data_IF_003063883400
#
_entry.id   IF_003063883400
#
_cell.length_a   1.000
_cell.length_b   1.000
_cell.length_c   1.000
_cell.angle_alpha   90.00
_cell.angle_beta   90.00
_cell.angle_gamma   90.00
#
_symmetry.space_group_name_H-M   'P 1'
#
loop_
_entity.id
_entity.type
_entity.pdbx_description
1 polymer ?
#
# COMPACT_ATOMS: atom_id res chain seq x y z
N UNK A 1 -20.18 -93.77 78.78
CA UNK A 1 -19.91 -92.20 78.61
C UNK A 1 -18.43 -91.59 79.27
N UNK A 2 -18.51 -92.40 80.58
CA UNK A 2 -17.21 -92.56 81.41
C UNK A 2 -15.48 -92.87 81.06
N UNK A 3 -15.19 -93.68 80.39
CA UNK A 3 -14.31 -93.81 79.42
C UNK A 3 -14.11 -92.37 78.55
N UNK A 4 -14.67 -91.78 78.17
CA UNK A 4 -14.80 -91.03 77.01
C UNK A 4 -14.19 -89.81 78.20
N UNK A 5 -14.69 -89.22 79.18
CA UNK A 5 -14.27 -88.79 80.04
C UNK A 5 -13.13 -88.86 80.81
N UNK A 6 -12.76 -90.30 80.74
CA UNK A 6 -11.54 -89.87 81.03
C UNK A 6 -10.45 -90.04 80.64
N UNK A 7 -10.81 -90.57 78.96
CA UNK A 7 -9.85 -90.19 78.32
C UNK A 7 -9.70 -88.63 77.95
N UNK A 8 -10.77 -87.69 77.94
CA UNK A 8 -10.34 -86.62 77.54
C UNK A 8 -9.77 -85.91 78.30
N UNK A 9 -10.16 -86.44 79.96
CA UNK A 9 -9.21 -85.97 81.32
C UNK A 9 -7.43 -86.26 81.07
N UNK A 10 -7.13 -87.23 80.75
CA UNK A 10 -5.79 -87.58 80.15
C UNK A 10 -5.48 -87.02 79.17
N UNK A 11 -6.03 -86.50 78.20
CA UNK A 11 -5.73 -86.08 76.81
C UNK A 11 -5.46 -84.62 77.79
N UNK A 12 -6.33 -83.78 78.35
CA UNK A 12 -5.89 -82.55 78.70
C UNK A 12 -4.85 -82.26 79.95
N UNK A 13 -4.69 -83.24 80.77
CA UNK A 13 -3.59 -83.50 81.16
C UNK A 13 -2.33 -83.38 80.69
N UNK A 14 -2.39 -84.12 80.19
CA UNK A 14 -1.36 -84.62 78.51
C UNK A 14 -1.06 -83.16 77.84
N UNK A 15 -2.23 -82.26 77.34
CA UNK A 15 -2.10 -81.21 76.66
C UNK A 15 -1.26 -79.93 77.98
N UNK A 16 -2.06 -79.50 78.66
CA UNK A 16 -1.38 -78.89 79.51
C UNK A 16 -0.56 -78.52 80.13
N UNK A 17 0.22 -79.97 79.96
CA UNK A 17 2.06 -79.78 80.71
C UNK A 17 3.00 -79.38 79.65
N UNK A 18 3.37 -78.46 80.28
CA UNK A 18 4.62 -77.63 80.09
C UNK A 18 5.94 -77.79 79.06
N UNK A 19 6.26 -79.08 80.03
CA UNK A 19 7.52 -79.63 79.54
C UNK A 19 7.27 -80.79 78.42
N UNK A 20 6.02 -80.75 77.69
CA UNK A 20 5.76 -82.08 76.70
C UNK A 20 6.56 -81.66 75.09
N UNK A 21 7.68 -82.76 74.82
CA UNK A 21 8.57 -82.36 73.80
C UNK A 21 8.00 -81.45 72.55
N UNK A 22 6.40 -81.95 72.09
CA UNK A 22 5.97 -81.29 70.52
C UNK A 22 5.31 -79.72 71.00
N UNK A 23 5.54 -79.35 72.29
CA UNK A 23 4.23 -78.37 72.24
C UNK A 23 5.07 -76.83 72.56
N UNK A 24 6.31 -76.66 72.59
CA UNK A 24 7.46 -75.84 72.52
C UNK A 24 8.13 -75.39 71.24
N UNK A 25 7.74 -74.73 70.55
CA UNK A 25 8.32 -74.26 69.67
C UNK A 25 9.62 -73.08 69.52
N UNK A 26 11.06 -73.63 69.84
CA UNK A 26 12.26 -72.51 69.81
C UNK A 26 12.20 -72.27 68.51
N UNK A 27 12.10 -70.57 68.64
CA UNK A 27 12.16 -69.22 67.79
C UNK A 27 13.44 -69.52 67.51
N UNK A 28 14.22 -69.32 66.13
CA UNK A 28 15.66 -69.37 65.98
C UNK A 28 15.86 -67.68 66.07
N UNK A 29 16.71 -67.45 67.11
CA UNK A 29 17.28 -66.04 67.25
C UNK A 29 18.05 -66.50 68.46
N UNK A 30 18.62 -64.98 68.79
CA UNK A 30 19.31 -65.15 70.36
C UNK A 30 18.75 -63.60 70.62
N UNK A 31 18.05 -63.66 71.64
CA UNK A 31 17.89 -62.21 72.18
C UNK A 31 19.48 -61.23 72.67
N UNK A 32 19.77 -60.18 71.68
CA UNK A 32 20.51 -59.55 71.96
C UNK A 32 20.86 -59.27 73.81
N UNK A 33 21.84 -59.59 74.54
CA UNK A 33 22.01 -58.92 75.65
C UNK A 33 21.92 -57.24 75.78
N UNK A 34 21.48 -56.86 76.45
CA UNK A 34 20.70 -55.22 76.51
C UNK A 34 21.72 -54.46 76.66
N UNK A 35 23.59 -55.15 76.75
CA UNK A 35 24.71 -54.27 76.40
C UNK A 35 25.08 -54.66 74.85
N UNK A 36 24.45 -55.34 74.27
CA UNK A 36 24.80 -55.30 72.75
C UNK A 36 23.70 -54.45 72.15
N UNK A 37 22.41 -54.32 72.43
CA UNK A 37 21.72 -53.65 72.52
C UNK A 37 21.99 -52.02 72.15
N UNK A 38 22.75 -51.57 74.08
CA UNK A 38 22.78 -50.30 74.17
C UNK A 38 24.04 -50.20 73.28
N UNK A 39 25.04 -50.84 72.71
CA UNK A 39 26.77 -50.61 71.91
C UNK A 39 25.76 -50.25 70.42
N UNK A 40 24.95 -50.60 69.68
CA UNK A 40 24.01 -50.78 68.69
C UNK A 40 23.75 -49.36 68.47
N UNK A 41 22.87 -48.91 69.69
CA UNK A 41 21.99 -47.53 70.00
C UNK A 41 23.51 -46.22 70.30
N UNK A 42 24.61 -46.86 70.02
CA UNK A 42 25.86 -45.65 70.72
C UNK A 42 26.27 -45.35 69.00
N UNK A 43 26.13 -47.05 68.81
CA UNK A 43 26.82 -46.88 67.02
C UNK A 43 25.65 -46.41 66.08
N UNK A 44 24.57 -46.31 66.65
CA UNK A 44 23.66 -45.36 65.94
C UNK A 44 23.58 -43.79 65.61
N UNK A 45 23.27 -43.54 67.08
CA UNK A 45 23.72 -41.97 67.71
C UNK A 45 25.20 -41.81 66.85
N UNK A 46 26.20 -42.12 66.55
CA UNK A 46 27.40 -41.53 66.02
C UNK A 46 27.12 -41.37 64.34
N UNK A 47 26.34 -42.49 63.76
CA UNK A 47 26.49 -42.33 62.45
C UNK A 47 25.09 -41.61 62.10
N UNK A 48 24.26 -41.20 63.02
CA UNK A 48 23.11 -39.65 62.97
C UNK A 48 23.74 -38.75 63.33
N UNK A 49 24.44 -38.66 64.11
CA UNK A 49 25.87 -36.86 64.42
C UNK A 49 26.22 -36.61 63.28
N UNK A 50 26.88 -37.99 62.27
CA UNK A 50 27.86 -37.41 61.11
C UNK A 50 26.53 -37.52 59.83
N UNK A 51 25.89 -37.84 59.81
CA UNK A 51 25.10 -37.36 59.03
C UNK A 51 23.99 -35.89 59.39
N UNK A 52 23.85 -35.42 60.31
CA UNK A 52 23.36 -34.09 60.83
C UNK A 52 24.25 -33.27 60.21
N UNK A 53 25.48 -33.91 60.22
CA UNK A 53 26.70 -32.33 59.89
C UNK A 53 27.45 -32.03 58.44
N UNK A 54 26.57 -33.96 57.64
CA UNK A 54 26.87 -33.55 56.40
C UNK A 54 25.94 -32.80 55.57
N UNK A 55 24.64 -32.96 56.45
CA UNK A 55 23.33 -31.94 56.02
C UNK A 55 23.60 -30.62 55.99
N UNK A 56 23.74 -30.27 57.12
CA UNK A 56 24.18 -28.60 57.43
C UNK A 56 25.25 -28.37 56.48
N UNK A 57 26.70 -28.99 56.82
CA UNK A 57 27.37 -28.27 55.48
C UNK A 57 26.47 -28.81 53.59
N UNK A 58 25.95 -29.47 53.39
CA UNK A 58 25.12 -29.35 52.25
C UNK A 58 24.22 -28.09 52.40
N UNK A 59 23.40 -28.10 53.56
CA UNK A 59 22.59 -26.42 53.44
C UNK A 59 23.13 -25.13 53.46
N UNK A 60 24.22 -25.33 53.63
CA UNK A 60 25.16 -23.69 53.65
C UNK A 60 25.83 -23.75 52.32
N UNK A 61 26.34 -24.93 51.66
CA UNK A 61 26.68 -24.92 50.08
C UNK A 61 25.35 -24.68 49.43
N UNK A 62 24.50 -25.00 49.29
CA UNK A 62 22.93 -25.07 48.96
C UNK A 62 22.44 -23.44 48.64
N UNK A 63 22.16 -22.58 50.05
CA UNK A 63 22.24 -21.53 50.36
C UNK A 63 23.00 -20.86 49.81
N UNK A 64 24.51 -20.90 49.80
CA UNK A 64 25.97 -20.05 48.92
C UNK A 64 25.08 -19.89 47.80
N UNK A 65 24.89 -21.46 47.47
CA UNK A 65 24.81 -21.41 45.25
C UNK A 65 23.59 -20.71 44.79
N UNK A 66 22.88 -20.78 46.00
CA UNK A 66 21.38 -19.98 45.48
C UNK A 66 21.19 -18.46 45.75
N UNK A 67 22.26 -18.09 46.68
CA UNK A 67 22.31 -16.92 46.37
C UNK A 67 23.77 -15.86 45.28
N UNK A 68 24.12 -17.31 44.69
CA UNK A 68 24.68 -16.89 43.81
C UNK A 68 24.21 -16.57 42.50
N UNK A 69 23.37 -17.55 42.50
CA UNK A 69 22.20 -18.11 41.23
C UNK A 69 21.52 -16.91 41.08
N UNK A 70 21.14 -16.55 41.91
CA UNK A 70 19.72 -15.59 41.80
C UNK A 70 20.42 -13.69 41.84
N UNK A 71 21.82 -13.63 42.25
CA UNK A 71 22.27 -12.54 41.61
C UNK A 71 22.74 -12.70 40.14
N UNK A 72 23.03 -14.02 39.33
CA UNK A 72 23.16 -13.69 38.49
C UNK A 72 21.74 -13.56 37.41
N UNK A 73 21.02 -14.19 38.03
CA UNK A 73 19.59 -14.10 37.08
C UNK A 73 19.34 -13.03 37.17
N UNK A 74 19.36 -11.92 38.26
CA UNK A 74 19.10 -10.46 38.23
C UNK A 74 19.91 -9.71 37.37
N UNK A 75 21.37 -9.96 37.23
CA UNK A 75 22.24 -9.69 36.11
C UNK A 75 21.40 -9.83 35.11
N UNK A 76 21.76 -11.19 34.44
CA UNK A 76 20.68 -11.51 33.12
C UNK A 76 19.71 -10.79 32.61
N UNK A 77 18.60 -10.63 33.86
CA UNK A 77 17.82 -10.37 33.52
C UNK A 77 17.85 -8.70 32.82
N UNK A 78 18.41 -7.63 33.72
CA UNK A 78 18.44 -6.58 33.22
C UNK A 78 19.62 -6.18 32.39
N UNK A 79 20.68 -7.03 31.93
CA UNK A 79 21.12 -7.04 30.82
C UNK A 79 20.04 -7.22 29.66
N UNK A 80 18.99 -8.64 29.39
CA UNK A 80 18.24 -8.54 28.12
C UNK A 80 17.21 -7.30 28.49
N UNK A 81 16.72 -6.45 29.03
CA UNK A 81 15.85 -5.35 29.00
C UNK A 81 16.58 -4.33 28.52
N UNK A 82 18.21 -4.18 28.42
CA UNK A 82 19.23 -3.25 28.35
C UNK A 82 19.40 -3.67 26.26
N UNK A 83 19.63 -4.69 26.45
CA UNK A 83 20.41 -5.35 25.32
C UNK A 83 18.49 -5.11 24.20
N UNK A 84 17.38 -5.20 24.44
CA UNK A 84 16.19 -4.89 24.06
C UNK A 84 15.80 -3.21 23.94
N UNK A 85 16.26 -2.23 24.58
CA UNK A 85 15.80 -1.36 24.20
C UNK A 85 17.39 -0.77 23.14
N UNK A 86 18.13 -0.99 23.15
CA UNK A 86 19.57 -1.04 22.42
C UNK A 86 18.74 -1.42 21.04
N UNK A 87 18.70 -2.60 20.46
CA UNK A 87 17.63 -3.43 19.98
C UNK A 87 17.03 -2.22 18.91
N UNK A 88 15.74 -1.87 19.80
CA UNK A 88 14.85 -0.78 19.49
C UNK A 88 15.55 0.40 18.80
N UNK A 89 16.29 1.22 19.56
CA UNK A 89 17.63 2.15 19.31
C UNK A 89 18.04 1.89 17.73
N UNK A 90 18.29 0.89 18.12
CA UNK A 90 19.41 0.73 16.65
C UNK A 90 17.96 0.22 15.18
N UNK A 91 16.78 -0.50 15.45
CA UNK A 91 15.75 -0.73 13.93
C UNK A 91 15.44 1.19 13.74
N UNK A 92 15.08 1.89 15.31
CA UNK A 92 14.87 3.32 14.57
C UNK A 92 16.09 4.24 13.66
N UNK A 93 17.03 3.84 14.11
CA UNK A 93 18.09 4.54 13.08
C UNK A 93 18.62 3.90 12.10
N UNK A 94 18.16 2.49 11.84
CA UNK A 94 18.23 1.80 10.40
C UNK A 94 17.07 2.28 9.48
N UNK A 95 15.73 2.65 10.42
CA UNK A 95 14.64 3.53 9.11
C UNK A 95 14.98 4.71 8.63
N UNK A 96 15.39 5.71 10.04
CA UNK A 96 16.14 6.77 9.72
C UNK A 96 17.04 6.96 8.79
N UNK A 97 17.94 6.32 8.46
CA UNK A 97 18.75 5.64 7.25
C UNK A 97 18.23 5.42 6.13
N UNK A 98 17.55 4.67 5.71
CA UNK A 98 16.57 4.23 4.80
C UNK A 98 15.83 5.20 4.31
N UNK A 99 15.28 6.21 5.13
CA UNK A 99 13.92 7.11 4.27
C UNK A 99 15.39 8.07 4.08
N UNK A 100 16.20 8.49 4.88
CA UNK A 100 17.28 9.47 4.80
C UNK A 100 17.93 9.33 2.64
N UNK A 101 18.41 7.82 2.73
CA UNK A 101 19.20 7.65 1.48
C UNK A 101 17.85 7.23 0.47
N UNK A 102 16.65 7.26 0.35
CA UNK A 102 15.47 6.83 -0.41
C UNK A 102 15.39 9.22 -0.77
N UNK A 103 15.12 9.70 0.48
CA UNK A 103 15.08 10.92 0.02
C UNK A 103 16.40 11.36 -0.50
N UNK A 104 17.58 11.01 -0.69
CA UNK A 104 18.46 11.66 -0.86
C UNK A 104 18.90 10.98 -2.66
N UNK A 105 18.54 9.53 -3.07
CA UNK A 105 17.97 9.10 -4.38
C UNK A 105 17.03 9.72 -4.85
N UNK A 106 15.99 10.57 -4.52
CA UNK A 106 15.02 11.08 -5.11
C UNK A 106 15.58 12.69 -5.62
N UNK A 107 16.11 13.42 -4.85
CA UNK A 107 16.88 14.42 -5.00
C UNK A 107 17.80 14.38 -5.96
N UNK A 108 18.83 12.75 -5.98
CA UNK A 108 20.25 12.66 -7.21
C UNK A 108 19.13 12.80 -8.59
N UNK A 109 18.00 11.98 -8.79
CA UNK A 109 17.40 11.66 -9.78
C UNK A 109 16.92 13.35 -10.47
N UNK A 110 16.15 14.35 -9.13
CA UNK A 110 15.98 15.28 -9.80
C UNK A 110 17.06 16.35 -10.27
N UNK A 111 18.04 16.27 -9.38
CA UNK A 111 19.17 17.07 -9.92
C UNK A 111 19.34 16.66 -11.21
N UNK A 112 19.91 15.15 -11.42
CA UNK A 112 20.27 14.31 -12.71
C UNK A 112 19.56 15.20 -14.10
N UNK A 113 18.28 15.25 -13.81
CA UNK A 113 17.24 15.80 -14.49
C UNK A 113 17.39 16.97 -14.72
N UNK A 114 17.75 17.74 -14.54
CA UNK A 114 17.86 19.05 -14.13
C UNK A 114 19.45 19.37 -15.26
N UNK A 115 20.21 18.97 -14.73
CA UNK A 115 21.48 19.32 -15.30
C UNK A 115 21.67 18.62 -16.67
N UNK A 116 20.41 17.07 -16.66
CA UNK A 116 20.46 17.04 -18.22
C UNK A 116 19.54 18.20 -19.38
N UNK A 117 18.47 18.95 -18.68
CA UNK A 117 17.72 19.96 -19.14
C UNK A 117 19.06 20.84 -19.33
N UNK A 118 19.67 21.17 -18.65
CA UNK A 118 20.58 22.47 -18.74
C UNK A 118 21.57 22.34 -19.83
N UNK A 119 21.85 20.97 -19.92
CA UNK A 119 23.16 20.53 -21.21
C UNK A 119 21.86 20.68 -22.17
N UNK A 120 20.77 20.45 -22.43
CA UNK A 120 20.48 20.72 -23.65
C UNK A 120 19.91 22.10 -23.85
N UNK A 121 19.41 22.94 -23.18
CA UNK A 121 19.67 24.11 -23.52
C UNK A 121 20.34 25.22 -23.62
N UNK A 122 21.64 24.80 -22.75
CA UNK A 122 22.98 25.29 -23.28
C UNK A 122 23.26 24.45 -24.89
N UNK A 123 23.39 23.43 -25.42
CA UNK A 123 23.05 22.95 -26.76
C UNK A 123 22.83 23.45 -27.80
N UNK A 124 21.22 23.92 -27.36
CA UNK A 124 19.81 24.61 -28.30
C UNK A 124 20.65 26.30 -28.38
N UNK A 125 21.05 26.83 -27.61
CA UNK A 125 21.36 27.79 -27.25
C UNK A 125 22.60 27.86 -28.52
N UNK A 126 24.10 26.77 -28.12
CA UNK A 126 25.08 27.35 -28.97
C UNK A 126 24.60 27.11 -30.59
N UNK A 127 23.63 26.08 -30.86
CA UNK A 127 23.39 25.78 -32.16
C UNK A 127 22.61 27.24 -32.78
N UNK A 128 21.69 27.95 -31.98
CA UNK A 128 20.68 28.99 -32.44
C UNK A 128 21.65 30.20 -32.84
N UNK A 129 22.91 30.21 -31.66
CA UNK A 129 23.91 30.92 -32.37
C UNK A 129 24.94 30.59 -33.25
N UNK A 130 24.94 29.58 -33.49
CA UNK A 130 25.97 29.17 -34.62
C UNK A 130 25.12 29.84 -36.37
N UNK A 131 23.84 28.94 -36.04
CA UNK A 131 22.67 29.09 -37.00
C UNK A 131 22.67 31.20 -37.74
N UNK A 132 22.67 31.83 -35.90
CA UNK A 132 22.40 33.05 -36.33
C UNK A 132 23.96 33.78 -37.19
N UNK A 133 24.84 33.46 -36.35
CA UNK A 133 26.39 33.98 -37.26
C UNK A 133 26.41 33.98 -38.47
N UNK A 134 25.74 32.19 -38.92
CA UNK A 134 25.47 31.96 -40.24
C UNK A 134 25.15 32.55 -41.35
N UNK A 135 23.80 33.50 -40.61
CA UNK A 135 22.98 34.36 -41.62
C UNK A 135 23.58 35.30 -41.78
N UNK A 136 24.11 35.96 -40.49
CA UNK A 136 24.68 37.12 -40.17
C UNK A 136 25.83 37.22 -41.57
N UNK A 137 26.65 36.18 -41.13
CA UNK A 137 28.19 36.31 -42.92
C UNK A 137 27.17 36.36 -43.80
N UNK A 138 25.97 35.58 -44.25
CA UNK A 138 25.51 35.61 -45.53
C UNK A 138 24.69 36.83 -45.75
N UNK A 139 24.39 37.72 -45.12
CA UNK A 139 23.77 39.07 -44.91
C UNK A 139 24.59 40.05 -45.24
N UNK A 140 25.89 40.04 -44.77
CA UNK A 140 26.72 40.73 -45.10
C UNK A 140 27.28 40.39 -46.17
N UNK A 141 27.74 39.41 -46.32
CA UNK A 141 27.70 38.94 -48.46
C UNK A 141 27.05 39.24 -49.08
N UNK A 142 25.78 39.96 -48.92
CA UNK A 142 24.55 40.28 -49.46
C UNK A 142 24.01 38.57 -50.67
N UNK A 143 24.22 37.63 -49.65
CA UNK A 143 23.80 36.06 -50.13
C UNK A 143 22.44 35.72 -49.37
N UNK A 144 21.64 35.42 -49.98
CA UNK A 144 19.67 35.09 -49.47
C UNK A 144 20.15 33.95 -47.97
N UNK A 145 19.27 34.19 -46.51
CA UNK A 145 19.22 33.07 -46.10
C UNK A 145 19.22 32.07 -46.70
N UNK A 146 19.57 31.01 -45.49
CA UNK A 146 19.27 29.43 -46.05
C UNK A 146 17.97 29.01 -46.36
N UNK A 147 17.43 28.20 -46.82
CA UNK A 147 16.62 27.97 -47.70
C UNK A 147 15.23 27.39 -46.33
N UNK A 148 15.52 26.87 -45.46
CA UNK A 148 14.82 26.12 -43.91
C UNK A 148 14.14 27.35 -43.38
N UNK A 149 15.21 28.87 -43.20
CA UNK A 149 14.57 29.67 -42.41
C UNK A 149 13.31 30.60 -43.63
N UNK A 150 13.54 30.60 -44.54
CA UNK A 150 12.89 31.33 -45.50
C UNK A 150 11.32 30.16 -45.79
N UNK A 151 11.59 29.35 -45.91
CA UNK A 151 10.19 27.99 -45.37
C UNK A 151 9.68 28.22 -44.13
N UNK A 152 10.23 28.50 -43.08
CA UNK A 152 9.62 28.79 -41.39
C UNK A 152 9.47 29.68 -41.85
N UNK A 153 9.63 31.47 -42.17
CA UNK A 153 9.19 32.89 -42.24
C UNK A 153 7.90 32.49 -43.09
N UNK A 154 7.60 31.77 -44.34
CA UNK A 154 6.52 31.68 -45.00
C UNK A 154 5.21 30.90 -44.30
N UNK A 155 6.09 30.24 -43.47
CA UNK A 155 4.88 29.09 -42.37
C UNK A 155 3.93 30.62 -41.84
N UNK A 156 5.43 31.18 -40.78
CA UNK A 156 4.41 32.28 -39.95
C UNK A 156 3.87 33.36 -40.71
N UNK A 157 4.57 33.90 -42.09
CA UNK A 157 2.78 34.65 -42.82
C UNK A 157 1.79 34.09 -43.07
N UNK A 158 1.79 32.92 -43.13
CA UNK A 158 0.81 32.15 -43.51
C UNK A 158 -0.54 31.83 -42.44
N UNK A 159 0.41 31.33 -40.76
CA UNK A 159 -0.45 31.05 -40.30
C UNK A 159 -0.76 32.95 -39.34
N UNK A 160 -0.66 33.43 -39.36
CA UNK A 160 -0.89 34.89 -39.33
C UNK A 160 -1.71 35.53 -40.15
N UNK A 161 -1.84 35.31 -40.74
CA UNK A 161 -3.18 35.49 -42.48
C UNK A 161 -4.67 34.77 -41.60
N UNK A 162 -4.43 33.74 -41.27
CA UNK A 162 -5.51 32.76 -41.22
C UNK A 162 -5.45 33.04 -39.37
N UNK A 163 -5.09 33.44 -38.81
CA UNK A 163 -4.71 33.81 -37.16
C UNK A 163 -6.00 35.30 -37.31
N UNK A 164 -5.92 36.12 -38.21
CA UNK A 164 -6.43 37.82 -38.57
C UNK A 164 -7.48 37.34 -39.04
N UNK A 165 -8.13 36.32 -40.04
CA UNK A 165 -9.35 35.94 -40.58
C UNK A 165 -10.24 35.77 -39.22
N UNK A 166 -9.39 34.30 -38.91
CA UNK A 166 -9.82 33.99 -37.69
C UNK A 166 -10.69 34.73 -36.64
N UNK A 167 -10.22 35.90 -36.17
CA UNK A 167 -9.90 36.45 -35.37
C UNK A 167 -11.11 37.87 -35.67
N UNK A 168 -11.13 37.73 -37.04
CA UNK A 168 -12.25 39.10 -37.88
C UNK A 168 -13.46 38.07 -37.72
N UNK A 169 -13.57 36.67 -38.07
CA UNK A 169 -14.78 36.12 -38.40
C UNK A 169 -15.26 36.04 -37.11
N UNK A 170 -14.34 35.50 -35.46
CA UNK A 170 -14.96 35.68 -34.26
C UNK A 170 -15.36 37.02 -34.04
N UNK A 171 -15.01 38.21 -34.14
CA UNK A 171 -15.55 39.76 -34.03
C UNK A 171 -16.67 39.84 -35.00
N UNK A 172 -17.09 39.80 -35.94
CA UNK A 172 -18.23 39.25 -36.94
C UNK A 172 -19.21 38.64 -36.17
N UNK A 173 -19.05 37.56 -35.57
CA UNK A 173 -19.78 36.75 -35.58
C UNK A 173 -20.70 37.54 -33.56
N UNK A 174 -19.32 37.64 -33.04
CA UNK A 174 -19.79 38.59 -31.51
C UNK A 174 -20.79 39.19 -31.56
N UNK A 175 -20.12 40.33 -32.84
CA UNK A 175 -21.13 41.60 -33.27
C UNK A 175 -22.79 41.08 -33.88
N UNK A 176 -22.61 40.01 -34.47
CA UNK A 176 -24.36 39.86 -34.77
C UNK A 176 -24.59 39.13 -34.23
N UNK A 177 -24.09 38.52 -32.72
CA UNK A 177 -24.84 37.98 -31.64
C UNK A 177 -25.57 39.26 -30.59
N UNK A 178 -24.82 39.92 -30.68
CA UNK A 178 -25.18 41.18 -29.71
C UNK A 178 -26.06 41.87 -30.32
N UNK A 179 -25.93 42.55 -31.91
CA UNK A 179 -26.79 43.28 -32.38
C UNK A 179 -28.41 41.68 -32.82
N UNK A 180 -28.02 40.64 -32.51
CA UNK A 180 -29.62 39.75 -32.59
C UNK A 180 -30.31 39.86 -31.36
N UNK A 181 -29.55 40.49 -29.84
CA UNK A 181 -29.78 40.07 -28.49
C UNK A 181 -30.34 41.49 -28.15
N UNK A 182 -32.00 41.39 -28.38
CA UNK A 182 -32.80 42.29 -28.09
C UNK A 182 -33.45 41.74 -26.91
N UNK A 183 -34.02 42.98 -26.04
CA UNK A 183 -34.50 42.37 -24.50
C UNK A 183 -35.76 41.68 -24.63
N UNK A 184 -36.47 41.37 -25.48
CA UNK A 184 -37.44 40.82 -26.00
C UNK A 184 -37.69 39.55 -26.78
N UNK A 185 -36.22 39.35 -27.35
CA UNK A 185 -36.60 37.92 -27.86
C UNK A 185 -35.46 36.96 -27.41
N UNK A 186 -36.24 35.83 -28.36
CA UNK A 186 -36.21 34.33 -27.67
C UNK A 186 -34.12 34.07 -28.51
N UNK A 187 -33.52 33.99 -27.67
CA UNK A 187 -32.07 33.23 -28.09
C UNK A 187 -32.20 32.59 -28.80
N UNK A 188 -32.21 31.50 -30.37
CA UNK A 188 -31.86 30.74 -31.36
C UNK A 188 -30.84 30.83 -32.12
N UNK A 189 -30.15 29.75 -32.40
CA UNK A 189 -29.15 29.59 -33.26
C UNK A 189 -29.93 29.39 -34.67
N UNK A 190 -30.98 28.71 -34.81
CA UNK A 190 -31.64 29.22 -36.02
C UNK A 190 -31.51 30.38 -37.43
N UNK A 191 -31.01 30.33 -38.40
CA UNK A 191 -30.87 31.33 -39.11
C UNK A 191 -32.65 31.65 -39.12
N UNK A 192 -32.74 33.37 -39.16
CA UNK A 192 -34.18 33.84 -39.20
C UNK A 192 -34.55 33.96 -40.20
N UNK A 193 -35.84 33.33 -41.05
CA UNK A 193 -36.52 32.94 -41.75
C UNK A 193 -36.64 34.31 -42.34
N UNK A 194 -36.73 34.78 -43.52
CA UNK A 194 -37.03 36.02 -44.08
C UNK A 194 -38.51 36.53 -43.84
N UNK A 195 -39.63 36.88 -43.13
CA UNK A 195 -40.65 37.24 -42.55
C UNK A 195 -41.73 38.53 -43.11
N UNK A 196 -40.57 39.40 -44.29
CA UNK A 196 -41.16 39.93 -45.14
C UNK A 196 -40.70 39.95 -46.90
N UNK A 197 -41.19 39.93 -47.55
CA UNK A 197 -40.89 40.77 -48.93
C UNK A 197 -41.08 42.14 -49.26
N UNK A 198 -40.07 42.72 -50.04
CA UNK A 198 -40.16 44.03 -50.61
C UNK A 198 -41.05 43.67 -51.96
N UNK A 199 -42.44 44.09 -52.38
CA UNK A 199 -42.84 44.15 -53.51
C UNK A 199 -42.25 45.24 -54.85
N UNK A 200 -41.80 44.45 -55.71
CA UNK A 200 -41.34 44.87 -57.11
C UNK A 200 -41.88 45.98 -57.46
N UNK A 201 -43.06 45.68 -57.57
CA UNK A 201 -44.35 46.65 -58.30
C UNK A 201 -44.39 48.38 -58.15
N UNK A 202 -44.01 48.64 -59.07
CA UNK A 202 -43.63 50.11 -59.50
C UNK A 202 -45.23 51.25 -59.04
N UNK A 203 -46.45 50.94 -58.77
CA UNK A 203 -47.53 51.73 -57.73
C UNK A 203 -47.45 51.06 -56.26
N UNK A 204 -46.75 50.53 -56.09
CA UNK A 204 -46.78 50.27 -54.18
C UNK A 204 -45.52 50.50 -54.02
N UNK A 205 -45.23 51.21 -52.74
CA UNK A 205 -44.28 52.19 -51.56
C UNK A 205 -43.50 50.48 -51.19
N UNK A 206 -42.21 51.10 -51.60
CA UNK A 206 -41.36 49.43 -50.80
C UNK A 206 -40.91 49.30 -49.58
N UNK A 207 -42.09 49.06 -49.05
CA UNK A 207 -42.64 48.83 -47.25
C UNK A 207 -42.53 46.89 -47.21
N UNK A 208 -41.45 46.55 -46.15
CA UNK A 208 -41.44 44.92 -46.60
C UNK A 208 -43.02 44.23 -45.78
N UNK A 209 -43.74 43.87 -46.30
CA UNK A 209 -44.53 43.14 -46.31
C UNK A 209 -44.78 41.91 -45.97
N UNK A 210 -45.62 41.47 -44.91
CA UNK A 210 -45.28 40.11 -44.55
C UNK A 210 -46.03 38.94 -45.33
N UNK A 211 -45.52 37.84 -45.54
CA UNK A 211 -45.94 37.22 -46.78
C UNK A 211 -47.00 36.44 -46.10
N UNK A 212 -47.45 36.94 -45.19
CA UNK A 212 -48.98 35.79 -44.71
C UNK A 212 -49.14 34.78 -44.57
N UNK A 213 -50.03 34.20 -44.73
CA UNK A 213 -50.81 32.26 -44.92
C UNK A 213 -49.79 31.44 -45.25
N UNK A 214 -49.38 32.13 -46.64
CA UNK A 214 -48.41 31.68 -47.97
C UNK A 214 -47.30 32.11 -47.73
N UNK A 215 -46.62 32.22 -46.88
CA UNK A 215 -45.10 31.79 -46.75
C UNK A 215 -44.03 30.71 -47.02
N UNK A 216 -43.04 31.65 -47.85
CA UNK A 216 -42.25 31.04 -48.86
C UNK A 216 -41.29 30.17 -47.77
N UNK A 217 -41.38 28.92 -47.72
CA UNK A 217 -40.88 28.04 -46.85
C UNK A 217 -39.61 27.76 -47.82
N UNK A 218 -37.89 28.41 -46.92
CA UNK A 218 -36.57 27.71 -47.62
C UNK A 218 -36.75 26.32 -47.30
N UNK A 219 -36.51 25.54 -48.27
CA UNK A 219 -36.23 24.02 -48.67
C UNK A 219 -34.95 23.57 -47.85
N UNK A 220 -35.30 22.59 -47.28
CA UNK A 220 -34.42 22.18 -46.43
C UNK A 220 -33.24 21.82 -47.29
N UNK A 221 -31.70 21.81 -47.02
CA UNK A 221 -30.48 21.75 -47.35
C UNK A 221 -30.71 20.17 -47.69
N UNK A 222 -30.89 19.67 -48.80
CA UNK A 222 -30.73 18.07 -49.13
C UNK A 222 -29.92 17.26 -48.17
N UNK A 223 -29.92 16.47 -47.60
CA UNK A 223 -29.20 15.99 -46.37
C UNK A 223 -28.26 14.81 -46.70
N UNK A 224 -26.95 15.20 -45.87
CA UNK A 224 -26.09 13.90 -46.80
C UNK A 224 -26.60 12.66 -46.74
N UNK A 225 -28.06 12.21 -46.94
CA UNK A 225 -28.16 10.90 -46.67
C UNK A 225 -29.31 10.92 -48.55
N UNK A 226 -28.89 12.15 -48.53
CA UNK A 226 -29.90 12.34 -50.31
C UNK A 226 -29.25 11.31 -51.44
N UNK A 227 -27.95 11.27 -51.28
CA UNK A 227 -27.15 10.69 -52.45
C UNK A 227 -27.08 9.31 -52.41
N UNK A 228 -28.12 8.78 -51.46
CA UNK A 228 -28.70 7.37 -51.53
C UNK A 228 -29.95 6.96 -52.41
N UNK A 229 -30.36 8.14 -52.58
CA UNK A 229 -32.10 8.16 -53.31
C UNK A 229 -31.91 8.06 -54.72
N UNK A 230 -32.07 7.09 -55.30
CA UNK A 230 -31.89 7.10 -57.25
C UNK A 230 -33.66 7.39 -57.53
N UNK A 231 -33.63 8.14 -58.93
CA UNK A 231 -34.91 8.61 -59.45
C UNK A 231 -35.04 7.48 -60.23
N UNK A 232 -36.82 7.12 -59.92
CA UNK A 232 -37.10 5.75 -60.74
C UNK A 232 -37.40 6.31 -61.90
N UNK A 233 -36.67 4.86 -62.78
CA UNK A 233 -36.69 5.88 -64.28
C UNK A 233 -38.17 5.10 -65.47
N UNK A 234 -38.79 6.46 -65.51
CA UNK A 234 -40.21 6.59 -65.72
C UNK A 234 -39.86 5.81 -67.36
N UNK A 235 -41.24 4.90 -67.67
CA UNK A 235 -40.73 3.82 -68.67
C UNK A 235 -41.81 4.77 -69.57
N UNK A 236 -41.45 4.58 -70.66
CA UNK A 236 -42.25 5.05 -71.64
C UNK A 236 -43.83 4.65 -71.94
N UNK A 237 -44.91 5.42 -71.80
CA UNK A 237 -45.83 4.55 -72.34
C UNK A 237 -46.38 4.46 -72.96
N UNK A 238 -46.07 3.85 -74.60
CA UNK A 238 -46.74 3.54 -75.80
C UNK A 238 -47.99 3.90 -75.62
N UNK A 239 -48.68 4.76 -76.69
CA UNK A 239 -50.02 4.88 -77.02
C UNK A 239 -49.88 5.02 -78.29
#
# INVERSE_FOLDING_TARGET
FSQCKDRIKSLEKVFTDPDRENRIRVLPGKDPPIQELFKKIEELEIQLARKEEKLLEKDFVYEQVSRMTEKISVKAENGKEETLILAKKMNVLQEKIKSTTQKMMALIAELSMHQALAIKLQQEMRDKEQLLMCIISRLEKGLPPPREIEVEWLKVLRDEKIRKIASETKAKQALEEEQSALPTAVHTTAEQRPNAYIPDDENVLPLPRPYGALAPFKPSEPSANMRHMRKPVVKPIEI
#
